data_IF_358250234095
#
_entry.id   IF_358250234095
#
_cell.length_a   1.000
_cell.length_b   1.000
_cell.length_c   1.000
_cell.angle_alpha   90.00
_cell.angle_beta   90.00
_cell.angle_gamma   90.00
#
_symmetry.space_group_name_H-M   'P 1'
#
loop_
_entity.id
_entity.type
_entity.pdbx_description
1 polymer ?
#
# COMPACT_ATOMS: atom_id res chain seq x y z
N UNK A 1 39.33 -57.85 47.67
CA UNK A 1 40.34 -58.87 47.29
C UNK A 1 40.58 -60.08 47.68
N UNK A 2 39.96 -60.46 49.52
CA UNK A 2 40.63 -61.77 49.79
C UNK A 2 39.85 -62.92 49.11
N UNK A 3 38.62 -63.00 49.07
CA UNK A 3 37.91 -63.95 47.72
C UNK A 3 38.60 -64.37 46.34
N UNK A 4 39.35 -63.33 46.33
CA UNK A 4 40.06 -63.62 45.09
C UNK A 4 41.23 -64.47 44.46
N UNK A 5 41.93 -64.05 46.73
CA UNK A 5 43.13 -64.96 46.57
C UNK A 5 42.84 -66.17 46.82
N UNK A 6 42.19 -66.28 47.75
CA UNK A 6 41.79 -67.75 47.93
C UNK A 6 41.31 -68.81 46.93
N UNK A 7 40.61 -68.35 45.59
CA UNK A 7 40.00 -68.78 44.77
C UNK A 7 41.65 -69.15 44.22
N UNK A 8 42.16 -68.40 43.70
CA UNK A 8 43.61 -68.88 43.36
C UNK A 8 44.31 -69.70 43.82
N UNK A 9 44.81 -70.01 45.09
CA UNK A 9 45.00 -70.69 45.96
C UNK A 9 44.59 -71.81 45.74
N UNK A 10 43.21 -72.19 45.88
CA UNK A 10 42.42 -73.36 45.67
C UNK A 10 42.69 -74.19 44.74
N UNK A 11 42.59 -73.23 43.22
CA UNK A 11 42.54 -74.13 41.79
C UNK A 11 43.57 -74.21 40.64
N UNK A 12 44.80 -73.71 41.55
CA UNK A 12 45.79 -74.28 40.52
C UNK A 12 45.96 -73.27 39.18
N UNK A 13 47.12 -73.40 38.01
CA UNK A 13 46.86 -73.29 36.80
C UNK A 13 45.58 -72.22 35.95
N UNK A 14 44.65 -73.37 35.95
CA UNK A 14 43.51 -72.88 35.32
C UNK A 14 42.28 -71.17 35.56
N UNK A 15 43.10 -70.67 37.33
CA UNK A 15 41.96 -69.76 37.48
C UNK A 15 43.40 -68.84 36.87
N UNK A 16 44.60 -69.51 36.70
CA UNK A 16 45.10 -67.50 35.99
C UNK A 16 44.60 -67.43 34.76
N UNK A 17 44.80 -68.34 33.90
CA UNK A 17 44.03 -68.38 32.54
C UNK A 17 42.62 -67.99 32.20
N UNK A 18 41.38 -68.04 33.47
CA UNK A 18 40.88 -67.64 33.41
C UNK A 18 40.59 -66.08 34.18
N UNK A 19 41.09 -65.33 34.69
CA UNK A 19 42.39 -64.21 34.87
C UNK A 19 42.22 -63.52 33.63
N UNK A 20 43.09 -64.11 32.92
CA UNK A 20 44.14 -63.32 31.82
C UNK A 20 43.19 -63.27 30.41
N UNK A 21 42.13 -64.23 30.47
CA UNK A 21 40.77 -64.14 29.21
C UNK A 21 39.84 -62.94 30.01
N UNK A 22 39.34 -63.00 30.77
CA UNK A 22 38.74 -62.15 31.67
C UNK A 22 39.16 -60.88 31.44
N UNK A 23 40.63 -60.01 31.47
CA UNK A 23 41.61 -59.00 31.40
C UNK A 23 41.40 -58.37 29.87
N UNK A 24 41.70 -59.57 29.20
CA UNK A 24 41.94 -59.42 28.05
C UNK A 24 40.66 -59.24 26.92
N UNK A 25 39.39 -59.36 27.46
CA UNK A 25 37.78 -59.47 27.12
C UNK A 25 37.53 -58.29 27.43
N UNK A 26 38.20 -58.05 29.08
CA UNK A 26 37.50 -56.62 29.19
C UNK A 26 38.69 -55.16 28.43
N UNK A 27 39.83 -55.48 28.34
CA UNK A 27 40.57 -54.77 27.62
C UNK A 27 39.97 -54.30 26.09
N UNK A 28 39.51 -55.75 25.11
CA UNK A 28 39.35 -56.09 24.03
C UNK A 28 37.65 -55.18 24.02
N UNK A 29 36.88 -55.24 24.82
CA UNK A 29 35.56 -54.75 24.71
C UNK A 29 35.67 -52.87 25.04
N UNK A 30 36.67 -52.62 26.06
CA UNK A 30 36.91 -51.19 26.15
C UNK A 30 37.52 -50.44 24.65
N UNK A 31 38.46 -51.22 23.97
CA UNK A 31 39.11 -50.90 22.92
C UNK A 31 37.88 -51.02 21.83
N UNK A 32 36.98 -51.81 21.01
CA UNK A 32 35.80 -51.57 20.44
C UNK A 32 34.60 -50.72 20.69
N UNK A 33 34.56 -50.19 21.81
CA UNK A 33 33.73 -49.63 22.51
C UNK A 33 34.09 -47.83 22.38
N UNK A 34 35.43 -48.12 22.67
CA UNK A 34 36.25 -46.50 22.13
C UNK A 34 36.20 -45.89 21.16
N UNK A 35 36.75 -46.79 20.31
CA UNK A 35 36.74 -46.37 18.23
C UNK A 35 35.08 -46.27 18.23
N UNK A 36 34.30 -46.96 18.54
CA UNK A 36 32.75 -47.51 18.03
C UNK A 36 32.39 -45.74 18.72
N UNK A 37 32.51 -45.33 19.69
CA UNK A 37 31.94 -44.00 20.29
C UNK A 37 32.79 -42.81 19.83
N UNK A 38 34.04 -43.23 19.45
CA UNK A 38 34.85 -41.90 18.52
C UNK A 38 33.91 -41.68 17.16
N UNK A 39 33.95 -42.74 16.50
CA UNK A 39 33.15 -42.23 15.04
C UNK A 39 31.57 -42.12 15.72
N UNK A 40 30.73 -42.70 16.19
CA UNK A 40 29.31 -42.28 16.76
C UNK A 40 29.31 -40.61 17.30
N UNK A 41 30.80 -40.34 17.69
CA UNK A 41 31.45 -39.08 18.10
C UNK A 41 31.26 -38.18 16.84
N UNK A 42 31.74 -38.82 15.79
CA UNK A 42 32.67 -38.02 14.93
C UNK A 42 30.94 -37.72 13.78
N UNK A 43 30.41 -38.89 13.36
CA UNK A 43 29.10 -38.69 13.14
C UNK A 43 28.47 -37.82 13.42
N UNK A 44 28.21 -37.67 14.86
CA UNK A 44 27.31 -36.40 15.60
C UNK A 44 27.13 -34.97 15.36
N UNK A 45 29.28 -35.04 15.29
CA UNK A 45 29.50 -33.57 14.91
C UNK A 45 29.07 -33.43 13.36
N UNK A 46 29.27 -33.87 12.79
CA UNK A 46 29.34 -33.62 11.25
C UNK A 46 27.38 -33.49 10.78
N UNK A 47 26.84 -34.37 11.08
CA UNK A 47 25.20 -33.98 11.32
C UNK A 47 25.15 -32.70 12.19
N UNK A 48 25.65 -32.34 13.07
CA UNK A 48 25.54 -31.40 14.02
C UNK A 48 25.45 -30.11 13.04
N UNK A 49 26.97 -30.41 12.08
CA UNK A 49 27.58 -29.08 11.02
C UNK A 49 26.79 -28.83 9.70
N UNK A 50 26.10 -30.13 9.71
CA UNK A 50 25.45 -30.30 8.16
C UNK A 50 23.75 -29.37 9.01
N UNK A 51 23.37 -30.04 10.03
CA UNK A 51 21.92 -29.40 10.00
C UNK A 51 22.17 -27.96 10.36
N UNK A 52 23.32 -26.79 10.55
CA UNK A 52 23.52 -26.07 11.39
C UNK A 52 24.12 -24.96 9.46
N UNK A 53 24.45 -25.65 8.74
CA UNK A 53 24.69 -25.56 7.03
C UNK A 53 23.30 -25.60 6.65
N UNK A 54 22.05 -25.83 7.05
CA UNK A 54 21.20 -26.30 6.08
C UNK A 54 20.03 -25.54 6.70
N UNK A 55 20.23 -25.16 8.31
CA UNK A 55 19.66 -23.92 8.59
C UNK A 55 19.84 -22.74 8.66
N UNK A 56 20.95 -22.45 8.26
CA UNK A 56 21.86 -20.88 7.63
C UNK A 56 21.19 -20.84 5.98
N UNK A 57 21.81 -21.69 5.33
CA UNK A 57 21.12 -21.63 4.29
C UNK A 57 19.57 -21.60 3.94
N UNK A 58 18.77 -22.29 4.72
CA UNK A 58 17.02 -21.54 4.62
C UNK A 58 16.95 -20.55 4.99
N UNK A 59 17.73 -19.57 6.39
CA UNK A 59 17.75 -18.24 7.09
C UNK A 59 18.04 -17.32 5.43
N UNK A 60 19.22 -17.58 4.99
CA UNK A 60 19.30 -17.24 3.68
C UNK A 60 18.26 -16.76 2.46
N UNK A 61 17.83 -18.25 2.30
CA UNK A 61 16.93 -17.95 1.55
C UNK A 61 15.54 -17.22 2.04
N UNK A 62 14.84 -17.07 3.21
CA UNK A 62 14.21 -16.86 4.10
C UNK A 62 14.03 -15.23 3.59
N UNK A 63 15.45 -14.73 3.87
CA UNK A 63 15.65 -13.18 3.95
C UNK A 63 15.50 -12.71 2.09
N UNK A 64 16.14 -13.42 1.26
CA UNK A 64 16.32 -13.06 -0.21
C UNK A 64 14.94 -13.09 -0.54
N UNK A 65 13.43 -13.96 -0.11
CA UNK A 65 12.69 -14.19 -0.64
C UNK A 65 11.84 -13.01 -0.02
N UNK A 66 11.91 -12.30 1.65
CA UNK A 66 11.42 -11.36 2.14
C UNK A 66 11.90 -9.71 1.58
N UNK A 67 13.07 -10.26 1.20
CA UNK A 67 13.60 -8.99 0.38
C UNK A 67 13.21 -8.47 -1.09
N UNK A 68 13.03 -9.52 -1.90
CA UNK A 68 12.51 -9.44 -2.62
C UNK A 68 11.10 -9.60 -2.93
N UNK A 69 10.21 -9.71 -2.10
CA UNK A 69 8.68 -9.35 -1.82
C UNK A 69 8.52 -7.83 -1.38
N UNK A 70 9.40 -7.51 -0.43
CA UNK A 70 9.35 -6.01 0.04
C UNK A 70 9.83 -4.85 -1.15
N UNK A 71 11.24 -5.41 -2.07
CA UNK A 71 11.12 -4.53 -3.09
C UNK A 71 9.81 -4.54 -3.90
N UNK A 72 9.17 -5.45 -4.68
CA UNK A 72 7.97 -5.67 -5.40
C UNK A 72 7.31 -4.74 -4.97
N UNK A 73 6.86 -4.88 -3.03
CA UNK A 73 5.95 -3.82 -2.31
C UNK A 73 6.24 -2.93 -2.82
N UNK A 74 7.12 -2.34 -2.85
CA UNK A 74 7.35 -0.94 -2.66
C UNK A 74 7.52 -0.39 -4.09
N UNK A 75 8.53 -0.81 -5.14
CA UNK A 75 8.22 -0.56 -6.76
C UNK A 75 6.42 -0.38 -7.00
N UNK A 76 5.73 -1.53 -6.84
CA UNK A 76 4.48 -1.48 -7.02
C UNK A 76 3.83 0.18 -6.29
N UNK A 77 3.60 -0.24 -4.46
CA UNK A 77 3.33 0.95 -3.78
C UNK A 77 3.68 1.95 -4.47
N UNK A 78 5.09 2.42 -4.52
CA UNK A 78 5.64 4.24 -5.45
C UNK A 78 5.35 4.27 -6.72
N UNK A 79 4.60 2.99 -7.72
CA UNK A 79 4.24 3.74 -8.84
C UNK A 79 2.68 3.96 -8.63
N UNK A 80 2.03 3.17 -7.85
CA UNK A 80 0.81 3.71 -7.67
C UNK A 80 -0.03 4.84 -7.02
N UNK A 81 1.24 5.43 -6.18
CA UNK A 81 0.95 6.53 -5.23
C UNK A 81 1.43 7.92 -6.44
N UNK A 82 2.39 7.44 -6.70
CA UNK A 82 2.88 8.14 -8.72
C UNK A 82 1.72 8.52 -8.82
N UNK A 83 1.28 7.65 -10.23
CA UNK A 83 -0.14 7.66 -10.73
C UNK A 83 -0.91 8.77 -9.66
N UNK A 84 -1.59 7.85 -8.55
CA UNK A 84 -2.69 8.29 -8.16
C UNK A 84 -2.54 10.06 -7.95
N UNK A 85 -1.13 10.64 -7.19
CA UNK A 85 -0.73 11.70 -7.26
C UNK A 85 -1.06 12.78 -8.55
N UNK A 86 -0.63 12.02 -9.74
CA UNK A 86 -0.52 12.73 -11.06
C UNK A 86 -2.16 13.26 -11.43
N UNK A 87 -3.03 12.00 -11.08
CA UNK A 87 -4.34 12.07 -11.31
C UNK A 87 -5.00 13.34 -10.53
N UNK A 88 -4.68 12.98 -9.38
CA UNK A 88 -4.95 14.04 -7.83
C UNK A 88 -4.82 15.47 -8.82
N UNK A 89 -3.83 15.65 -9.45
CA UNK A 89 -3.07 17.20 -9.31
C UNK A 89 -3.46 17.41 -10.56
N UNK A 90 -3.93 16.40 -11.47
CA UNK A 90 -4.44 16.98 -13.05
C UNK A 90 -5.93 16.88 -12.52
N UNK A 91 -6.68 16.19 -11.91
CA UNK A 91 -8.02 16.92 -11.62
C UNK A 91 -8.46 18.32 -11.13
N UNK A 92 -7.20 18.62 -9.70
CA UNK A 92 -7.12 19.87 -9.12
C UNK A 92 -7.06 20.65 -10.51
N UNK A 93 -5.76 20.86 -11.10
CA UNK A 93 -5.49 21.72 -12.13
C UNK A 93 -7.66 22.24 -12.94
N UNK A 94 -7.67 20.99 -13.20
CA UNK A 94 -9.09 21.04 -13.99
C UNK A 94 -10.08 21.89 -13.23
N UNK A 95 -10.52 21.55 -12.06
CA UNK A 95 -11.18 22.20 -11.05
C UNK A 95 -10.83 23.70 -11.01
N UNK A 96 -9.81 23.98 -10.64
CA UNK A 96 -8.99 25.44 -10.72
C UNK A 96 -9.83 26.25 -11.64
N UNK A 97 -9.34 25.68 -13.22
CA UNK A 97 -9.67 26.34 -14.37
C UNK A 97 -11.69 26.34 -14.38
N UNK A 98 -12.51 25.21 -14.05
CA UNK A 98 -13.94 25.39 -14.08
C UNK A 98 -14.16 26.53 -12.85
N UNK A 99 -13.53 26.57 -11.92
CA UNK A 99 -13.70 27.58 -11.10
C UNK A 99 -13.56 28.74 -11.56
N UNK A 100 -12.56 29.16 -11.92
CA UNK A 100 -11.94 30.41 -12.98
C UNK A 100 -12.92 30.72 -14.00
N UNK A 101 -13.20 30.06 -14.99
CA UNK A 101 -14.60 30.01 -15.72
C UNK A 101 -16.00 30.16 -15.45
N UNK A 102 -16.39 29.81 -14.27
CA UNK A 102 -17.34 29.94 -13.71
C UNK A 102 -17.90 31.37 -12.96
N UNK A 103 -16.57 32.03 -12.79
CA UNK A 103 -16.41 33.10 -12.40
C UNK A 103 -16.56 34.21 -13.24
N UNK A 104 -16.00 33.83 -14.38
CA UNK A 104 -16.24 35.12 -15.01
C UNK A 104 -17.69 34.77 -15.83
N UNK A 105 -18.22 34.03 -15.88
CA UNK A 105 -19.68 33.37 -16.45
C UNK A 105 -21.02 35.01 -15.15
N UNK A 106 -20.68 34.15 -13.41
CA UNK A 106 -21.07 35.28 -12.98
C UNK A 106 -21.12 36.85 -12.76
N UNK A 107 -19.56 37.10 -13.63
CA UNK A 107 -19.46 38.96 -13.91
C UNK A 107 -20.17 39.65 -15.13
N UNK A 108 -21.12 38.63 -15.58
CA UNK A 108 -22.05 38.93 -16.89
C UNK A 108 -23.54 39.23 -16.15
N UNK A 109 -23.50 40.53 -16.70
CA UNK A 109 -25.08 41.01 -16.08
C UNK A 109 -25.84 40.22 -17.21
N UNK A 110 -27.07 39.87 -16.38
CA UNK A 110 -27.88 38.96 -17.37
C UNK A 110 -28.42 39.62 -18.61
N UNK A 111 -28.12 40.58 -18.87
CA UNK A 111 -29.02 40.97 -20.21
C UNK A 111 -27.88 41.43 -21.22
N UNK A 112 -26.50 40.98 -20.73
CA UNK A 112 -25.31 41.22 -21.83
C UNK A 112 -25.03 39.91 -22.73
N UNK A 113 -25.71 38.59 -22.28
CA UNK A 113 -25.38 37.48 -22.58
C UNK A 113 -24.39 37.10 -23.95
N UNK A 114 -25.47 37.89 -25.46
CA UNK A 114 -25.73 37.63 -26.55
C UNK A 114 -23.89 37.95 -26.99
N UNK A 115 -23.27 39.26 -25.95
CA UNK A 115 -21.99 39.72 -26.48
C UNK A 115 -21.35 39.07 -25.80
N UNK A 116 -21.18 37.64 -24.83
CA UNK A 116 -20.22 36.95 -23.96
C UNK A 116 -20.69 36.06 -24.28
N UNK A 117 -20.49 35.12 -25.17
CA UNK A 117 -21.13 34.02 -25.98
C UNK A 117 -19.89 32.82 -25.50
N UNK A 118 -19.07 33.67 -25.74
CA UNK A 118 -17.27 33.36 -25.59
C UNK A 118 -16.92 32.45 -24.02
N UNK A 119 -17.41 33.46 -23.52
CA UNK A 119 -17.36 33.36 -21.83
C UNK A 119 -18.09 31.64 -21.35
N UNK A 120 -19.32 31.82 -21.81
CA UNK A 120 -20.05 30.82 -21.78
C UNK A 120 -19.54 29.57 -22.40
N UNK A 121 -19.12 29.60 -23.53
CA UNK A 121 -18.46 28.38 -24.31
C UNK A 121 -17.23 28.19 -23.75
N UNK A 122 -16.93 28.99 -22.94
CA UNK A 122 -15.25 29.08 -22.41
C UNK A 122 -15.54 27.85 -21.30
N UNK A 123 -16.73 28.15 -19.90
CA UNK A 123 -17.20 27.46 -19.17
C UNK A 123 -17.54 26.19 -19.25
N UNK A 124 -18.52 25.79 -20.29
CA UNK A 124 -19.30 24.54 -20.99
C UNK A 124 -17.96 23.86 -20.92
N UNK A 125 -16.95 24.42 -22.26
CA UNK A 125 -15.59 23.44 -22.39
C UNK A 125 -14.81 23.25 -21.02
N UNK A 126 -14.89 23.63 -20.15
CA UNK A 126 -13.98 23.56 -18.87
C UNK A 126 -14.35 22.58 -18.25
N UNK A 127 -16.10 22.39 -18.14
CA UNK A 127 -17.25 21.38 -17.28
C UNK A 127 -16.93 20.47 -18.02
N UNK A 128 -16.90 20.60 -19.58
CA UNK A 128 -16.45 18.81 -20.08
C UNK A 128 -15.65 18.47 -19.70
N UNK A 129 -14.65 19.19 -20.16
CA UNK A 129 -13.21 18.74 -19.54
C UNK A 129 -12.65 17.61 -18.05
N UNK A 130 -13.29 18.76 -17.31
CA UNK A 130 -13.36 18.04 -16.01
C UNK A 130 -14.31 17.08 -15.99
N UNK A 131 -15.19 16.69 -16.58
CA UNK A 131 -15.95 15.31 -16.39
C UNK A 131 -15.18 14.29 -17.24
N UNK A 132 -14.81 14.71 -18.32
CA UNK A 132 -13.90 13.84 -19.60
C UNK A 132 -12.60 13.30 -18.70
N UNK A 133 -12.32 14.50 -17.46
CA UNK A 133 -11.30 13.31 -16.67
C UNK A 133 -11.36 12.45 -16.05
N UNK A 134 -12.24 13.30 -15.12
CA UNK A 134 -12.65 12.44 -13.96
C UNK A 134 -13.43 11.12 -14.19
N UNK A 135 -14.31 11.25 -15.09
CA UNK A 135 -15.38 9.87 -14.55
C UNK A 135 -14.22 8.56 -15.53
N UNK A 136 -13.29 8.74 -16.46
CA UNK A 136 -12.25 7.54 -16.57
C UNK A 136 -11.27 7.11 -15.24
N UNK A 137 -10.92 8.62 -14.71
CA UNK A 137 -9.87 8.29 -13.78
C UNK A 137 -10.76 8.20 -12.52
N UNK A 138 -11.90 7.72 -12.05
CA UNK A 138 -12.65 7.72 -10.81
C UNK A 138 -12.14 6.81 -10.07
N UNK A 139 -11.34 5.51 -10.01
CA UNK A 139 -10.92 5.00 -9.39
C UNK A 139 -9.60 4.46 -9.01
N UNK A 140 -8.91 6.32 -8.78
CA UNK A 140 -7.80 7.00 -8.32
C UNK A 140 -8.34 7.05 -6.97
N UNK A 141 -9.51 7.97 -6.81
CA UNK A 141 -9.67 8.79 -5.50
C UNK A 141 -10.72 7.46 -4.71
N UNK A 142 -10.26 8.36 -3.65
CA UNK A 142 -11.39 7.55 -1.91
C UNK A 142 -12.94 8.06 -2.58
N UNK A 143 -13.17 6.72 -1.72
CA UNK A 143 -14.94 6.35 -2.08
C UNK A 143 -15.34 7.98 -1.43
N UNK A 144 -15.23 8.27 -0.68
CA UNK A 144 -15.75 9.51 0.12
C UNK A 144 -15.48 10.86 -1.03
N UNK A 145 -14.60 10.68 -1.67
CA UNK A 145 -14.32 11.83 -2.17
C UNK A 145 -14.85 11.76 -4.17
N UNK A 146 -14.97 10.60 -4.21
CA UNK A 146 -15.51 9.87 -5.36
C UNK A 146 -17.30 10.74 -5.31
N UNK A 147 -17.99 10.17 -4.02
CA UNK A 147 -19.33 10.47 -3.95
C UNK A 147 -19.34 12.21 -4.29
N UNK A 148 -18.22 13.06 -3.24
CA UNK A 148 -18.62 14.34 -3.18
C UNK A 148 -18.43 14.35 -4.51
N UNK A 149 -17.88 14.32 -5.84
CA UNK A 149 -17.89 14.60 -6.78
C UNK A 149 -18.86 13.94 -8.04
N UNK A 150 -19.51 13.24 -7.52
CA UNK A 150 -20.30 12.47 -8.40
C UNK A 150 -21.63 13.34 -7.85
N UNK A 151 -21.55 13.77 -6.85
CA UNK A 151 -22.63 15.16 -6.24
C UNK A 151 -22.28 16.15 -6.62
N UNK A 152 -21.69 16.79 -6.95
CA UNK A 152 -21.01 18.40 -7.54
C UNK A 152 -21.33 17.84 -8.95
N UNK A 153 -21.19 16.89 -9.73
CA UNK A 153 -21.22 16.85 -11.26
C UNK A 153 -23.17 16.67 -11.49
N UNK A 154 -23.67 16.35 -10.37
CA UNK A 154 -25.41 16.13 -10.73
C UNK A 154 -25.99 17.73 -10.24
N UNK A 155 -25.58 18.48 -9.04
CA UNK A 155 -25.76 19.71 -9.00
C UNK A 155 -25.17 20.70 -9.32
N UNK A 156 -24.36 20.70 -9.76
CA UNK A 156 -23.65 21.57 -11.34
C UNK A 156 -24.41 21.53 -12.45
N UNK A 157 -24.80 20.20 -12.94
CA UNK A 157 -25.69 19.97 -14.33
C UNK A 157 -26.92 20.74 -14.08
N UNK A 158 -27.42 20.84 -12.78
CA UNK A 158 -28.61 21.29 -12.19
C UNK A 158 -28.38 23.22 -12.18
N UNK A 159 -27.39 23.71 -11.51
CA UNK A 159 -27.08 25.32 -11.44
C UNK A 159 -26.92 25.76 -13.22
N UNK A 160 -25.87 24.84 -13.84
CA UNK A 160 -26.17 25.40 -14.76
C UNK A 160 -27.36 25.22 -16.44
N UNK A 161 -28.51 24.88 -15.57
CA UNK A 161 -29.71 24.59 -16.21
C UNK A 161 -30.43 25.52 -15.91
N UNK A 162 -30.28 26.10 -14.66
CA UNK A 162 -31.20 27.18 -14.29
C UNK A 162 -30.58 28.07 -14.82
N UNK A 163 -29.01 28.08 -14.80
CA UNK A 163 -28.59 29.30 -15.22
C UNK A 163 -29.11 29.78 -16.71
N UNK A 164 -29.02 28.63 -17.68
CA UNK A 164 -28.99 28.66 -19.17
C UNK A 164 -30.65 29.73 -18.92
N UNK A 165 -31.80 28.77 -17.96
CA UNK A 165 -33.30 29.34 -17.86
C UNK A 165 -33.25 30.75 -17.89
N UNK A 166 -32.48 31.27 -16.45
CA UNK A 166 -32.84 32.61 -16.27
C UNK A 166 -31.81 33.62 -17.35
N UNK A 167 -31.05 33.02 -18.80
CA UNK A 167 -30.31 33.55 -19.80
C UNK A 167 -31.32 33.51 -20.64
N UNK A 168 -32.11 32.83 -20.53
CA UNK A 168 -33.49 32.81 -21.96
C UNK A 168 -34.65 33.73 -21.47
N UNK A 169 -34.42 33.91 -20.31
CA UNK A 169 -35.89 34.82 -19.84
C UNK A 169 -35.81 36.30 -20.37
N UNK A 170 -36.69 36.28 -21.14
CA UNK A 170 -36.83 37.74 -21.92
C UNK A 170 -37.59 38.39 -21.43
N UNK A 171 -37.91 40.18 -21.31
CA UNK A 171 -38.31 40.46 -20.34
C UNK A 171 -38.80 40.75 -19.02
N UNK A 172 -38.07 39.41 -18.30
CA UNK A 172 -37.73 39.63 -16.92
C UNK A 172 -36.90 41.16 -16.23
N UNK A 173 -37.22 41.77 -15.24
CA UNK A 173 -36.64 42.82 -14.93
C UNK A 173 -35.27 41.86 -14.29
N UNK A 174 -33.81 42.84 -13.95
CA UNK A 174 -32.77 42.36 -13.78
C UNK A 174 -32.99 42.21 -12.20
N UNK A 175 -33.53 43.08 -11.53
CA UNK A 175 -33.67 43.06 -10.22
C UNK A 175 -34.33 41.98 -9.46
N UNK A 176 -35.07 41.45 -10.67
CA UNK A 176 -35.98 40.05 -9.85
C UNK A 176 -35.26 39.11 -9.97
N UNK A 177 -34.22 39.22 -11.05
CA UNK A 177 -33.43 37.72 -11.24
C UNK A 177 -32.28 37.69 -10.95
N UNK A 178 -31.66 39.13 -9.63
CA UNK A 178 -30.25 39.65 -9.25
C UNK A 178 -30.41 38.31 -7.84
N UNK A 179 -31.39 38.32 -7.08
CA UNK A 179 -31.23 37.04 -5.67
C UNK A 179 -31.01 35.58 -6.55
N UNK A 180 -31.77 35.41 -7.17
CA UNK A 180 -31.49 33.85 -7.90
C UNK A 180 -30.35 33.96 -8.58
N UNK A 181 -29.72 34.59 -9.10
CA UNK A 181 -28.02 35.12 -9.66
C UNK A 181 -27.37 34.96 -8.83
N UNK A 182 -27.33 35.76 -7.51
CA UNK A 182 -26.46 35.61 -6.41
C UNK A 182 -26.44 34.84 -5.83
N UNK A 183 -27.53 34.00 -5.23
CA UNK A 183 -27.87 32.71 -4.60
C UNK A 183 -26.81 31.50 -5.42
N UNK A 184 -27.12 31.02 -6.90
CA UNK A 184 -26.60 30.43 -7.76
C UNK A 184 -25.09 30.70 -7.59
N UNK A 185 -24.72 31.80 -8.19
CA UNK A 185 -23.44 32.45 -7.80
C UNK A 185 -22.29 31.66 -6.50
N UNK A 186 -23.32 31.79 -5.15
CA UNK A 186 -22.65 31.60 -4.15
C UNK A 186 -22.47 30.11 -4.08
N UNK A 187 -23.87 29.71 -4.37
CA UNK A 187 -23.68 27.58 -4.07
C UNK A 187 -22.61 26.62 -5.14
N UNK A 188 -22.65 27.55 -6.12
CA UNK A 188 -21.27 27.00 -7.27
C UNK A 188 -20.20 27.23 -6.63
N UNK A 189 -20.03 28.32 -6.22
CA UNK A 189 -18.77 28.71 -5.20
C UNK A 189 -18.26 27.92 -4.44
N UNK A 190 -18.76 27.91 -3.09
CA UNK A 190 -19.12 27.12 -2.51
C UNK A 190 -18.79 25.14 -2.34
N UNK A 191 -19.55 24.98 -3.87
CA UNK A 191 -19.34 23.46 -4.21
C UNK A 191 -17.86 23.45 -4.40
N UNK A 192 -17.85 24.40 -5.54
CA UNK A 192 -15.92 24.30 -6.37
C UNK A 192 -14.90 24.13 -5.17
N UNK A 193 -14.95 25.28 -3.94
CA UNK A 193 -14.25 25.40 -3.11
C UNK A 193 -14.30 24.15 -2.07
N UNK A 194 -15.17 23.25 -1.84
CA UNK A 194 -15.12 22.36 -1.01
C UNK A 194 -14.15 20.85 -1.71
N UNK A 195 -14.57 20.63 -3.17
CA UNK A 195 -13.91 19.86 -4.11
C UNK A 195 -12.26 20.53 -3.88
N UNK A 196 -11.89 21.75 -4.29
CA UNK A 196 -10.55 22.06 -4.18
C UNK A 196 -10.00 21.78 -2.87
N UNK A 197 -10.48 21.38 -2.22
CA UNK A 197 -9.88 21.04 -0.64
C UNK A 197 -9.64 19.78 -0.45
N UNK A 198 -10.53 19.22 -0.35
CA UNK A 198 -11.05 17.84 -0.69
C UNK A 198 -9.71 16.92 -1.58
N UNK A 199 -9.14 17.44 -2.66
CA UNK A 199 -7.98 17.38 -3.61
C UNK A 199 -7.02 17.53 -2.90
N UNK A 200 -6.81 18.33 -2.77
CA UNK A 200 -6.08 19.17 -1.88
C UNK A 200 -5.60 18.12 -0.57
N UNK A 201 -6.14 17.92 0.29
CA UNK A 201 -6.64 17.25 1.36
C UNK A 201 -5.97 15.86 1.00
N UNK A 202 -6.02 15.39 -0.07
CA UNK A 202 -6.27 13.83 -0.26
C UNK A 202 -4.91 13.78 -1.60
N UNK A 203 -3.94 14.97 -1.86
CA UNK A 203 -2.87 14.80 -2.45
C UNK A 203 -1.48 15.08 -1.16
N UNK A 204 -2.22 15.61 -0.29
CA UNK A 204 -1.12 16.16 0.99
C UNK A 204 -0.74 14.66 1.99
N UNK A 205 -1.62 13.92 1.75
CA UNK A 205 -1.95 12.62 2.35
C UNK A 205 -1.16 11.78 1.69
N UNK A 206 -1.22 11.90 0.29
CA UNK A 206 -0.11 11.13 -0.85
C UNK A 206 0.96 11.60 -0.35
N UNK A 207 1.07 12.49 -0.32
CA UNK A 207 2.64 13.21 0.43
C UNK A 207 3.23 13.03 1.66
N UNK A 208 2.19 12.67 2.13
CA UNK A 208 2.62 12.54 4.26
C UNK A 208 2.83 13.62 4.86
N UNK A 209 2.13 14.81 4.15
CA UNK A 209 2.58 15.80 4.74
C UNK A 209 1.30 16.30 5.98
N UNK A 210 0.35 16.05 5.98
CA UNK A 210 -0.87 15.62 7.07
C UNK A 210 -0.66 14.33 7.89
N UNK A 211 0.48 14.56 8.88
CA UNK A 211 0.36 13.47 10.14
C UNK A 211 -0.25 14.46 11.22
#
# INVERSE_FOLDING_TARGET
MDKLIELLISSGPPALLILVGLVWGKNLIEYFFKEIIEIKKKELAQNLENHKMKIEQENKNFQHILDAKLHEFNIKFTNLHSERAKVIKELYLKMLILQSSLNDVFKIKPNHINNNIHIINNFSNSFQDFQKYYLPNKIYFSEKLSTKIDIFLEEYSFITTEFTNILLEENVPIESLKPKWDKLSKDSSDYTFEIINELIKDFRNILGVEN
#
